data_IF_393047598407
#
_entry.id   IF_393047598407
#
_cell.length_a   1.000
_cell.length_b   1.000
_cell.length_c   1.000
_cell.angle_alpha   90.00
_cell.angle_beta   90.00
_cell.angle_gamma   90.00
#
_symmetry.space_group_name_H-M   'P 1'
#
loop_
_entity.id
_entity.type
_entity.pdbx_description
1 polymer ?
#
# COMPACT_ATOMS: atom_id res chain seq x y z
N UNK A 1 6.17 -18.68 2.69
CA UNK A 1 6.76 -17.40 3.14
C UNK A 1 8.10 -17.36 3.22
N UNK A 2 8.76 -16.33 2.84
CA UNK A 2 10.23 -16.03 3.11
C UNK A 2 10.10 -14.79 4.25
N UNK A 3 10.84 -15.47 5.02
CA UNK A 3 11.34 -13.89 5.91
C UNK A 3 12.00 -12.98 5.82
N UNK A 4 12.05 -11.82 5.67
CA UNK A 4 12.98 -10.82 5.45
C UNK A 4 14.31 -10.52 6.00
N UNK A 5 15.63 -10.47 5.29
CA UNK A 5 16.59 -10.56 5.97
C UNK A 5 17.93 -9.45 5.61
N UNK A 6 18.74 -9.79 5.77
CA UNK A 6 19.82 -8.85 5.60
C UNK A 6 19.90 -8.51 3.86
N UNK A 7 19.52 -10.03 3.23
CA UNK A 7 19.43 -10.05 1.81
C UNK A 7 18.67 -9.32 0.87
N UNK A 8 17.34 -8.80 1.95
CA UNK A 8 16.51 -8.54 1.18
C UNK A 8 15.35 -8.34 2.65
N UNK A 9 16.00 -6.90 2.91
CA UNK A 9 15.05 -6.02 4.28
C UNK A 9 13.74 -5.31 3.75
N UNK A 10 13.06 -5.82 4.55
CA UNK A 10 11.71 -5.32 4.35
C UNK A 10 11.52 -4.88 5.81
N UNK A 11 10.96 -3.27 6.04
CA UNK A 11 11.08 -2.37 6.91
C UNK A 11 9.35 -1.57 6.91
N UNK A 12 8.87 -1.63 8.18
CA UNK A 12 7.96 -0.70 8.28
C UNK A 12 7.89 -0.33 9.37
N UNK A 13 7.37 1.69 9.29
CA UNK A 13 7.62 2.61 10.13
C UNK A 13 5.73 3.18 10.30
N UNK A 14 5.62 3.41 11.21
CA UNK A 14 4.32 4.26 10.75
C UNK A 14 4.72 6.03 10.44
N UNK A 15 4.05 6.43 9.41
CA UNK A 15 4.34 7.87 8.70
C UNK A 15 3.96 9.02 9.08
N UNK A 16 5.07 9.49 9.87
CA UNK A 16 4.89 10.80 10.77
C UNK A 16 3.68 11.89 10.06
N UNK A 17 3.18 11.55 8.76
CA UNK A 17 2.39 12.79 8.03
C UNK A 17 1.45 12.37 7.49
N UNK A 18 0.27 13.21 7.71
CA UNK A 18 -0.94 13.03 6.56
C UNK A 18 -0.62 12.86 5.49
N UNK A 19 -1.29 11.74 5.07
CA UNK A 19 -1.09 10.89 3.31
C UNK A 19 -2.33 11.53 2.60
N UNK A 20 -2.41 11.97 1.94
CA UNK A 20 -3.61 11.88 0.58
C UNK A 20 -3.34 11.70 -0.66
N UNK A 21 -3.96 10.96 -1.24
CA UNK A 21 -3.97 10.06 -2.30
C UNK A 21 -5.12 10.32 -3.39
N UNK A 22 -4.99 11.06 -3.88
CA UNK A 22 -5.82 11.20 -5.25
C UNK A 22 -5.59 11.30 -7.03
N UNK A 23 -6.88 11.29 -7.54
CA UNK A 23 -6.57 11.11 -9.22
C UNK A 23 -7.52 12.30 -9.62
N UNK A 24 -6.89 12.52 -10.60
CA UNK A 24 -7.98 13.54 -11.70
C UNK A 24 -8.22 14.66 -10.22
N UNK A 25 -8.01 15.05 -9.45
CA UNK A 25 -8.49 15.97 -8.44
C UNK A 25 -9.07 15.29 -7.12
N UNK A 26 -9.89 13.99 -7.49
CA UNK A 26 -10.79 13.35 -6.80
C UNK A 26 -9.65 12.38 -6.03
N UNK A 27 -10.38 12.98 -4.10
CA UNK A 27 -9.68 12.01 -3.35
C UNK A 27 -9.99 10.69 -2.93
N UNK A 28 -9.09 9.41 -2.97
CA UNK A 28 -9.47 7.99 -3.41
C UNK A 28 -8.85 7.66 -1.77
N UNK A 29 -8.28 8.01 -0.89
CA UNK A 29 -7.91 7.50 0.60
C UNK A 29 -6.90 9.46 0.95
N UNK A 30 -7.42 9.64 2.50
CA UNK A 30 -5.97 10.18 3.10
C UNK A 30 -6.25 9.72 4.67
N UNK A 31 -5.21 10.11 5.66
CA UNK A 31 -5.03 9.28 6.11
C UNK A 31 -4.12 9.88 7.58
N UNK A 32 -4.04 9.83 8.27
CA UNK A 32 -2.76 10.00 9.39
C UNK A 32 -2.17 8.95 9.50
N UNK A 33 -2.99 7.81 9.72
CA UNK A 33 -2.38 6.43 10.46
C UNK A 33 -1.31 5.84 9.10
N UNK A 34 -0.95 5.91 7.73
CA UNK A 34 -0.18 5.63 7.05
C UNK A 34 0.55 4.78 7.79
N UNK A 35 0.94 3.56 6.64
CA UNK A 35 2.91 3.03 7.34
C UNK A 35 3.35 3.34 5.79
N UNK A 36 4.86 3.25 5.98
CA UNK A 36 5.89 3.63 5.42
C UNK A 36 6.50 2.21 5.44
N UNK A 37 6.30 1.71 3.76
CA UNK A 37 7.04 0.34 3.87
C UNK A 37 8.21 0.59 2.67
N UNK A 38 9.59 0.13 3.31
CA UNK A 38 10.84 -0.12 2.54
C UNK A 38 11.12 -1.30 2.41
N UNK A 39 11.41 -1.51 1.15
CA UNK A 39 11.52 -2.97 0.77
C UNK A 39 13.12 -2.86 0.09
N UNK A 40 14.47 -3.76 0.29
CA UNK A 40 15.58 -3.20 -0.35
C UNK A 40 15.53 -2.20 -0.85
N UNK A 41 16.06 -1.78 -2.29
CA UNK A 41 16.31 -0.64 -2.88
C UNK A 41 15.44 0.06 -3.56
N UNK A 42 14.00 -0.97 -3.22
CA UNK A 42 12.82 -0.06 -4.10
C UNK A 42 12.29 1.59 -3.44
N UNK A 43 11.95 2.65 -3.72
CA UNK A 43 11.19 3.68 -3.80
C UNK A 43 10.25 2.89 -2.47
N UNK A 44 9.92 4.14 -1.52
CA UNK A 44 9.07 3.91 -0.16
C UNK A 44 8.10 3.52 -0.58
N UNK A 45 6.93 2.84 -0.41
CA UNK A 45 5.11 2.88 -0.52
C UNK A 45 4.46 3.39 0.21
N UNK A 46 3.32 3.52 0.45
CA UNK A 46 2.43 3.91 1.48
C UNK A 46 1.21 3.10 1.83
N UNK A 47 1.15 2.08 2.83
CA UNK A 47 0.38 1.55 3.06
C UNK A 47 -0.76 2.22 3.75
N UNK A 48 -1.84 2.47 2.86
CA UNK A 48 -2.99 3.26 3.84
C UNK A 48 -4.28 2.17 4.15
N UNK A 49 -4.68 2.59 5.12
CA UNK A 49 -5.84 1.89 6.06
C UNK A 49 -6.99 1.83 5.64
N UNK A 50 -7.64 0.26 5.16
CA UNK A 50 -9.04 0.55 4.25
C UNK A 50 -10.14 1.18 4.73
N UNK A 51 -10.16 1.47 5.99
CA UNK A 51 -11.15 2.58 6.37
C UNK A 51 -10.98 3.94 6.39
N UNK A 52 -9.86 4.26 5.57
CA UNK A 52 -9.46 5.93 5.40
C UNK A 52 -9.41 5.99 3.70
N UNK A 53 -9.66 4.80 3.23
CA UNK A 53 -9.74 4.88 1.78
C UNK A 53 -11.82 4.78 1.51
N UNK A 54 -11.76 5.89 0.08
CA UNK A 54 -12.87 6.11 -0.33
C UNK A 54 -13.34 4.63 -1.21
N UNK A 55 -14.22 3.75 -0.55
CA UNK A 55 -14.60 1.98 -1.48
C UNK A 55 -15.39 2.61 -2.37
N UNK A 56 -15.77 3.82 -2.55
CA UNK A 56 -17.05 3.18 -3.72
C UNK A 56 -16.57 3.76 -4.89
N UNK A 57 -14.97 4.15 -4.84
CA UNK A 57 -14.13 4.73 -5.52
C UNK A 57 -13.14 3.09 -6.13
N UNK A 58 -13.29 2.33 -5.60
CA UNK A 58 -12.21 1.01 -5.70
C UNK A 58 -13.39 0.01 -6.07
N UNK A 59 -13.55 -0.64 -7.26
CA UNK A 59 -14.21 -1.80 -7.70
C UNK A 59 -12.57 -3.24 -7.77
N UNK A 60 -12.84 -3.83 -7.32
CA UNK A 60 -12.08 -5.08 -7.08
C UNK A 60 -12.17 -5.93 -8.33
N UNK A 61 -10.39 -5.97 -8.84
CA UNK A 61 -10.93 -7.14 -10.00
C UNK A 61 -10.04 -8.27 -9.73
N UNK A 62 -10.07 -9.00 -11.09
CA UNK A 62 -9.38 -10.72 -10.73
C UNK A 62 -8.11 -10.62 -10.91
N UNK A 63 -7.66 -9.37 -11.20
CA UNK A 63 -6.04 -9.53 -10.86
C UNK A 63 -5.50 -9.35 -9.35
N UNK A 64 -4.82 -10.55 -9.51
CA UNK A 64 -3.42 -10.82 -8.24
C UNK A 64 -2.14 -10.80 -8.73
N UNK A 65 -1.11 -10.53 -7.71
CA UNK A 65 0.48 -10.67 -7.87
C UNK A 65 0.34 -11.88 -6.84
N UNK A 66 2.02 -12.74 -6.73
CA UNK A 66 2.34 -13.14 -5.56
C UNK A 66 3.55 -12.55 -5.10
N UNK A 67 3.95 -12.56 -4.26
CA UNK A 67 5.07 -12.02 -3.58
C UNK A 67 5.51 -13.11 -2.26
N UNK A 68 6.76 -13.76 -2.36
CA UNK A 68 7.18 -14.81 -1.62
C UNK A 68 7.42 -14.05 -0.07
N UNK A 69 7.77 -13.00 0.40
CA UNK A 69 7.69 -12.29 1.22
C UNK A 69 6.45 -11.12 1.96
N UNK A 70 5.71 -11.21 0.86
CA UNK A 70 4.05 -10.46 0.87
C UNK A 70 3.16 -10.96 0.93
N UNK A 71 3.04 -12.00 0.34
CA UNK A 71 1.64 -12.69 -0.22
C UNK A 71 1.22 -12.40 -1.33
N UNK A 72 -0.09 -12.51 -1.68
CA UNK A 72 -1.06 -12.17 -2.70
C UNK A 72 -1.42 -11.16 -2.18
N UNK A 73 -1.04 -10.24 -3.03
CA UNK A 73 -1.45 -8.75 -3.48
C UNK A 73 -2.87 -8.69 -4.23
N UNK A 74 -4.02 -8.13 -3.69
CA UNK A 74 -5.47 -7.62 -4.33
C UNK A 74 -5.02 -6.25 -5.20
N UNK A 75 -5.77 -6.15 -6.29
CA UNK A 75 -6.23 -5.21 -7.24
C UNK A 75 -7.14 -4.66 -7.59
N UNK A 76 -7.43 -3.50 -7.34
CA UNK A 76 -8.56 -2.58 -7.42
C UNK A 76 -8.66 -1.55 -8.57
N UNK A 77 -9.70 -1.73 -9.58
CA UNK A 77 -9.41 -0.13 -10.62
C UNK A 77 -10.07 0.91 -9.60
N UNK A 78 -9.71 1.71 -9.99
CA UNK A 78 -10.25 3.28 -9.54
C UNK A 78 -11.46 3.25 -10.69
N UNK A 79 -12.78 3.83 -10.00
CA UNK A 79 -13.97 4.16 -10.47
C UNK A 79 -14.64 5.65 -10.39
#
# INVERSE_FOLDING_TARGET
MKIPGPDHPITIAKNPKRVRVSVGGEVIAETSHALTLKEAGYPAVQYIPRADANSDKLKRTDHSTYCPYKGDASYFSIV
#
